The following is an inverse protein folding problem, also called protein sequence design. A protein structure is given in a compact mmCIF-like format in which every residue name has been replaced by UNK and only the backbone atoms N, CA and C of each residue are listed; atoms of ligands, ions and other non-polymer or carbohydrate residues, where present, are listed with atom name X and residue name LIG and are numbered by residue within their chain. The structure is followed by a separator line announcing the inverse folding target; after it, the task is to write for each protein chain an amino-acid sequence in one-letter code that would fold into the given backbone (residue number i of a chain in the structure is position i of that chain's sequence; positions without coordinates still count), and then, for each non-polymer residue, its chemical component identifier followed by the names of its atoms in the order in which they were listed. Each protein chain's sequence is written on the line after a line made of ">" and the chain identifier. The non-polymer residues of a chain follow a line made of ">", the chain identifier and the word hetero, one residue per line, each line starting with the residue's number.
data_IF_249002524933
#
_entry.id   IF_249002524933
#
_cell.length_a   1.000
_cell.length_b   1.000
_cell.length_c   1.000
_cell.angle_alpha   90.00
_cell.angle_beta   90.00
_cell.angle_gamma   90.00
#
_symmetry.space_group_name_H-M   'P 1'
#
loop_
_entity.id
_entity.type
_entity.pdbx_description
1 polymer ?
#
# COMPACT_ATOMS: atom_id res chain seq x y z
N UNK A 1 4.61 -8.71 -0.96
CA UNK A 1 5.05 -8.80 -0.01
C UNK A 1 4.36 -10.59 0.49
N UNK A 2 5.71 -10.87 1.76
CA UNK A 2 5.19 -12.43 2.35
C UNK A 2 3.86 -12.18 2.85
N UNK A 3 2.81 -12.97 3.09
CA UNK A 3 1.84 -12.99 3.54
C UNK A 3 2.43 -13.30 4.91
N UNK A 4 1.77 -12.25 5.79
CA UNK A 4 1.92 -12.69 7.16
C UNK A 4 0.75 -13.45 7.40
N UNK A 5 0.82 -14.78 8.25
CA UNK A 5 -0.32 -14.98 8.66
C UNK A 5 -0.24 -14.92 10.27
N UNK A 6 -0.93 -13.47 10.48
CA UNK A 6 -1.08 -13.36 11.93
C UNK A 6 -1.86 -14.68 12.86
N UNK A 7 -2.70 -15.29 12.77
CA UNK A 7 -3.46 -16.37 12.81
C UNK A 7 -2.56 -17.24 13.36
N UNK A 8 -1.67 -17.79 12.64
CA UNK A 8 -0.47 -18.55 12.58
C UNK A 8 0.44 -18.25 14.00
N UNK A 9 0.84 -16.89 14.31
CA UNK A 9 1.58 -16.63 15.35
C UNK A 9 1.15 -16.12 16.60
N UNK A 10 -0.43 -15.97 16.41
CA UNK A 10 -1.54 -15.95 17.55
C UNK A 10 -1.56 -17.36 17.79
N UNK A 11 -1.33 -18.55 17.10
CA UNK A 11 -1.54 -19.93 17.98
C UNK A 11 -0.15 -20.22 18.14
N UNK A 12 0.96 -19.98 17.82
CA UNK A 12 2.40 -19.98 18.11
C UNK A 12 1.87 -19.77 19.71
N UNK A 13 1.92 -18.56 19.93
CA UNK A 13 2.11 -17.61 21.23
C UNK A 13 0.91 -18.20 22.38
N UNK A 14 -0.29 -18.94 21.95
CA UNK A 14 -0.96 -19.16 22.50
C UNK A 14 -0.53 -20.34 23.16
N UNK A 15 0.28 -21.12 22.23
CA UNK A 15 1.17 -22.52 22.94
C UNK A 15 2.19 -22.54 23.74
N UNK A 16 2.93 -21.37 23.20
CA UNK A 16 3.86 -20.61 23.96
C UNK A 16 3.01 -20.19 25.45
N UNK A 17 2.42 -19.86 25.48
CA UNK A 17 2.11 -19.27 26.94
C UNK A 17 1.41 -20.08 27.82
N UNK A 18 0.64 -21.49 27.11
CA UNK A 18 0.33 -22.19 27.62
C UNK A 18 1.22 -22.77 28.05
N UNK A 19 2.45 -23.25 27.80
CA UNK A 19 3.43 -23.89 28.43
C UNK A 19 4.21 -22.93 29.64
N UNK A 20 4.22 -21.40 29.06
CA UNK A 20 5.20 -20.78 30.17
C UNK A 20 4.38 -20.58 31.35
N UNK A 21 3.00 -20.57 31.18
CA UNK A 21 1.88 -20.52 32.56
C UNK A 21 2.05 -21.58 32.90
N UNK A 22 2.27 -23.29 32.48
CA UNK A 22 2.30 -24.41 33.52
C UNK A 22 3.78 -24.73 34.10
N UNK A 23 4.81 -23.72 33.51
CA UNK A 23 5.83 -23.94 33.83
C UNK A 23 6.14 -23.00 35.35
N UNK A 24 5.83 -21.69 35.10
CA UNK A 24 5.10 -20.29 36.35
C UNK A 24 4.93 -21.46 37.50
N UNK A 25 3.83 -21.90 37.10
CA UNK A 25 2.86 -23.02 38.26
C UNK A 25 3.63 -23.84 39.06
N UNK A 26 4.48 -24.80 38.15
CA UNK A 26 5.03 -25.75 38.97
C UNK A 26 6.15 -25.01 39.50
N UNK A 27 6.82 -23.73 39.51
CA UNK A 27 8.26 -23.27 39.89
C UNK A 27 7.44 -22.29 41.15
N UNK A 28 6.32 -21.68 41.02
CA UNK A 28 5.61 -20.74 42.43
C UNK A 28 4.78 -21.86 43.53
N UNK A 29 4.45 -23.18 42.89
CA UNK A 29 3.14 -23.57 43.93
C UNK A 29 4.41 -25.13 44.32
N UNK A 30 5.45 -25.17 43.82
CA UNK A 30 5.82 -26.65 43.87
C UNK A 30 5.67 -27.80 43.90
N UNK A 31 4.71 -27.80 42.99
CA UNK A 31 3.63 -28.96 42.76
C UNK A 31 4.80 -29.93 41.87
N UNK A 32 3.79 -31.06 41.25
CA UNK A 32 4.18 -32.10 40.03
C UNK A 32 3.83 -31.23 39.00
N UNK A 33 4.56 -31.20 37.97
CA UNK A 33 4.25 -30.44 36.59
C UNK A 33 2.86 -31.08 36.03
N UNK A 34 2.03 -29.65 36.20
CA UNK A 34 0.38 -30.30 35.69
C UNK A 34 0.47 -29.25 34.40
N UNK A 35 0.08 -29.84 32.89
CA UNK A 35 0.02 -29.11 31.43
C UNK A 35 -1.40 -28.94 31.53
N UNK A 36 -2.53 -29.67 32.41
CA UNK A 36 -3.53 -29.50 32.20
C UNK A 36 -4.38 -29.21 33.55
N UNK A 37 -4.45 -27.87 33.96
CA UNK A 37 -4.70 -27.30 35.59
C UNK A 37 -6.17 -28.05 35.79
N UNK A 38 -5.27 -28.84 37.31
CA UNK A 38 -7.11 -29.67 37.57
C UNK A 38 -8.27 -28.51 38.36
N UNK A 39 -7.49 -26.96 39.10
CA UNK A 39 -8.59 -26.34 39.30
C UNK A 39 -9.04 -26.04 37.80
N UNK A 40 -10.78 -25.84 38.45
CA UNK A 40 -11.55 -25.72 37.03
C UNK A 40 -11.26 -24.00 36.82
N UNK A 41 -11.04 -22.96 38.49
CA UNK A 41 -10.97 -21.44 38.16
C UNK A 41 -9.69 -21.15 36.93
N UNK A 42 -8.40 -22.26 37.04
CA UNK A 42 -7.21 -21.95 36.50
C UNK A 42 -7.61 -22.43 35.20
N UNK A 43 -8.04 -23.16 34.84
CA UNK A 43 -8.34 -23.82 33.64
C UNK A 43 -8.79 -23.20 32.82
N UNK A 44 -10.33 -22.49 33.20
CA UNK A 44 -10.89 -21.48 32.22
C UNK A 44 -10.59 -19.66 32.22
N UNK A 45 -9.81 -19.55 33.12
CA UNK A 45 -8.86 -18.68 32.54
C UNK A 45 -7.76 -18.45 31.61
N UNK A 46 -7.22 -19.33 31.23
CA UNK A 46 -6.07 -20.09 30.48
C UNK A 46 -6.99 -19.95 29.19
N UNK A 47 -8.16 -20.94 28.86
CA UNK A 47 -8.90 -21.00 27.71
C UNK A 47 -8.88 -19.74 27.22
N UNK A 48 -9.61 -19.02 28.33
CA UNK A 48 -10.37 -17.68 27.71
C UNK A 48 -9.30 -17.08 26.91
N UNK A 49 -7.82 -16.82 27.79
CA UNK A 49 -7.17 -16.07 27.48
C UNK A 49 -6.41 -16.94 25.73
N UNK A 50 -6.44 -17.83 25.58
CA UNK A 50 -5.83 -18.09 24.19
C UNK A 50 -7.38 -18.35 23.43
N UNK A 51 -8.07 -17.87 23.58
CA UNK A 51 -9.19 -18.22 22.91
C UNK A 51 -9.41 -16.26 21.95
N UNK A 52 -9.16 -15.34 23.29
CA UNK A 52 -8.80 -14.06 22.91
C UNK A 52 -7.79 -14.07 22.10
N UNK A 53 -6.43 -14.36 22.09
CA UNK A 53 -5.21 -14.22 21.62
C UNK A 53 -5.36 -14.86 19.77
N UNK A 54 -6.04 -15.95 19.92
CA UNK A 54 -6.26 -16.54 18.69
C UNK A 54 -7.80 -15.63 17.61
N UNK A 55 -8.61 -15.49 18.27
CA UNK A 55 -9.85 -14.15 17.69
C UNK A 55 -9.19 -13.00 17.53
N UNK A 56 -8.16 -12.89 18.32
CA UNK A 56 -7.74 -11.19 17.91
C UNK A 56 -6.66 -11.92 16.68
N UNK A 57 -5.83 -12.56 16.57
CA UNK A 57 -5.32 -13.09 15.24
C UNK A 57 -5.70 -13.20 13.95
N UNK A 58 -6.81 -14.03 13.79
CA UNK A 58 -8.30 -14.01 12.85
C UNK A 58 -8.93 -12.49 12.41
N UNK A 59 -8.98 -11.51 13.49
CA UNK A 59 -9.11 -10.48 13.06
C UNK A 59 -8.37 -9.81 12.63
N UNK A 60 -7.07 -9.62 13.02
CA UNK A 60 -5.52 -9.05 12.27
C UNK A 60 -5.96 -9.22 11.02
N UNK A 61 -6.05 -10.60 10.77
CA UNK A 61 -5.64 -11.38 9.33
C UNK A 61 -6.85 -10.62 8.59
N UNK A 62 -8.31 -11.10 9.13
CA UNK A 62 -9.56 -10.15 8.00
C UNK A 62 -8.89 -8.61 8.23
N UNK A 63 -8.35 -7.80 8.74
CA UNK A 63 -8.49 -6.26 8.89
C UNK A 63 -6.99 -6.27 7.76
N UNK A 64 -6.18 -7.26 7.71
CA UNK A 64 -5.10 -7.26 6.86
C UNK A 64 -5.65 -7.12 5.55
N UNK A 65 -6.17 -8.00 4.98
CA UNK A 65 -7.08 -8.46 3.94
C UNK A 65 -7.46 -7.58 3.17
N UNK A 66 -8.53 -6.82 4.06
CA UNK A 66 -9.36 -5.72 3.58
C UNK A 66 -8.79 -4.44 3.44
N UNK A 67 -7.65 -4.33 4.02
CA UNK A 67 -6.39 -3.12 3.87
C UNK A 67 -6.04 -3.31 2.34
N UNK A 68 -5.38 -4.41 2.34
CA UNK A 68 -4.74 -4.91 1.27
C UNK A 68 -5.32 -4.73 -0.46
N UNK A 69 -6.84 -5.05 -0.25
CA UNK A 69 -7.53 -5.29 -1.14
C UNK A 69 -8.03 -3.16 -1.38
N UNK A 70 -8.28 -3.08 -0.58
CA UNK A 70 -8.20 -1.44 -0.65
C UNK A 70 -7.11 -0.77 -1.19
N UNK A 71 -5.68 -0.85 -0.77
CA UNK A 71 -4.64 -0.40 -1.63
C UNK A 71 -4.18 -0.81 -3.26
N UNK A 72 -4.98 -1.88 -3.43
CA UNK A 72 -4.73 -3.20 -4.42
C UNK A 72 -5.78 -1.91 -5.87
N UNK A 73 -6.94 -1.88 -5.23
CA UNK A 73 -8.03 -0.85 -5.57
C UNK A 73 -7.78 0.27 -6.28
N UNK A 74 -6.85 1.19 -5.27
CA UNK A 74 -6.39 2.21 -5.24
C UNK A 74 -5.09 2.51 -6.54
N UNK A 75 -4.90 1.25 -6.22
CA UNK A 75 -3.27 1.22 -7.25
C UNK A 75 -4.18 1.16 -8.69
N UNK A 76 -5.03 0.46 -8.92
CA UNK A 76 -6.06 0.11 -10.03
C UNK A 76 -6.28 1.31 -10.58
N UNK A 77 -7.06 1.83 -9.85
CA UNK A 77 -7.77 3.24 -10.44
C UNK A 77 -6.59 4.25 -10.69
N UNK A 78 -5.81 4.41 -10.26
CA UNK A 78 -4.82 5.09 -10.29
C UNK A 78 -4.20 5.16 -11.97
N UNK A 79 -3.57 3.50 -11.82
CA UNK A 79 -2.89 3.52 -12.80
C UNK A 79 -3.74 3.83 -14.52
N UNK A 80 -5.21 2.84 -14.15
CA UNK A 80 -6.07 3.31 -15.55
C UNK A 80 -6.22 4.43 -15.52
N UNK A 81 -6.38 5.61 -14.38
CA UNK A 81 -6.51 7.01 -14.64
C UNK A 81 -5.42 8.09 -15.23
N UNK A 82 -4.34 7.74 -14.86
CA UNK A 82 -2.81 7.90 -15.16
C UNK A 82 -2.35 7.50 -16.99
N UNK A 83 -2.80 6.08 -17.34
CA UNK A 83 -2.53 5.85 -18.34
C UNK A 83 -4.01 6.54 -19.23
N UNK A 84 -5.41 6.22 -18.78
CA UNK A 84 -6.17 7.28 -20.01
C UNK A 84 -5.85 8.91 -19.46
N UNK A 85 -5.18 9.56 -18.92
CA UNK A 85 -4.83 11.41 -18.67
C UNK A 85 -3.72 11.00 -20.04
N UNK A 86 -2.71 9.86 -20.01
CA UNK A 86 -1.49 9.78 -20.70
C UNK A 86 -2.12 9.83 -22.34
N UNK A 87 -3.33 9.05 -22.25
CA UNK A 87 -3.32 8.89 -24.02
C UNK A 87 -4.34 10.19 -24.39
N UNK A 88 -4.77 11.14 -23.13
CA UNK A 88 -5.89 12.56 -23.43
C UNK A 88 -4.41 13.46 -23.82
N UNK A 89 -3.31 13.71 -22.98
CA UNK A 89 -2.32 14.51 -23.31
C UNK A 89 -1.42 14.39 -24.63
N UNK A 90 -1.32 13.11 -25.03
CA UNK A 90 -0.44 12.76 -25.75
C UNK A 90 -1.65 13.20 -27.60
N UNK A 91 -2.33 13.06 -27.27
CA UNK A 91 -3.72 13.15 -28.31
C UNK A 91 -3.57 15.01 -28.19
N UNK A 92 -3.33 15.23 -27.32
CA UNK A 92 -2.97 16.98 -27.06
C UNK A 92 -1.99 17.71 -27.68
N UNK A 93 -0.67 16.94 -27.26
CA UNK A 93 0.10 16.93 -27.33
C UNK A 93 0.58 17.09 -29.17
N UNK A 94 -0.09 16.09 -29.76
CA UNK A 94 0.22 15.99 -31.39
C UNK A 94 -0.96 16.91 -32.06
N UNK A 95 -1.62 17.38 -31.52
CA UNK A 95 -2.42 18.39 -32.09
C UNK A 95 -1.87 19.92 -31.98
N UNK A 96 -1.25 20.00 -30.66
CA UNK A 96 -0.56 21.27 -30.50
C UNK A 96 1.11 21.19 -31.43
N UNK A 97 1.83 20.29 -31.64
CA UNK A 97 2.60 19.74 -32.87
C UNK A 97 2.40 20.47 -34.34
N UNK A 98 0.78 19.81 -34.95
CA UNK A 98 0.31 20.06 -35.65
C UNK A 98 -0.19 21.94 -36.42
N UNK A 99 -0.17 22.56 -34.98
CA UNK A 99 -0.54 23.69 -34.97
C UNK A 99 0.63 24.34 -35.09
N UNK A 100 1.80 24.13 -34.66
CA UNK A 100 3.18 24.54 -34.38
C UNK A 100 3.28 24.41 -35.58
N UNK A 101 3.55 23.40 -36.80
CA UNK A 101 3.69 22.97 -37.56
C UNK A 101 3.09 24.01 -38.96
N UNK A 102 1.99 24.45 -39.02
CA UNK A 102 0.93 25.07 -39.51
C UNK A 102 1.50 26.57 -39.28
N UNK A 103 1.72 26.96 -38.07
CA UNK A 103 1.92 28.54 -38.02
C UNK A 103 3.82 28.56 -38.58
N UNK A 104 4.53 27.69 -38.82
CA UNK A 104 5.66 27.92 -39.32
C UNK A 104 5.90 27.62 -40.76
N UNK A 105 4.59 26.66 -41.70
CA UNK A 105 4.15 27.46 -43.18
C UNK A 105 3.91 28.51 -42.90
N UNK A 106 3.77 29.37 -42.26
CA UNK A 106 2.88 30.59 -42.64
C UNK A 106 3.99 31.67 -41.97
N UNK A 107 5.12 30.95 -41.26
CA UNK A 107 6.15 32.01 -40.91
C UNK A 107 4.97 32.91 -38.98
N UNK A 108 4.10 32.41 -39.00
CA UNK A 108 3.18 33.33 -38.00
C UNK A 108 3.93 33.73 -36.94
N UNK A 109 4.84 32.94 -36.03
CA UNK A 109 5.42 32.26 -34.94
C UNK A 109 7.07 33.07 -35.48
N UNK A 110 7.77 33.91 -34.57
CA UNK A 110 9.07 34.49 -33.97
C UNK A 110 10.01 33.21 -33.72
N UNK A 111 10.89 33.13 -33.72
CA UNK A 111 11.90 32.12 -33.10
C UNK A 111 11.58 31.78 -32.03
N UNK A 112 11.71 32.41 -31.38
CA UNK A 112 11.81 33.10 -29.54
C UNK A 112 10.38 31.59 -29.24
N UNK A 113 9.16 32.80 -29.93
CA UNK A 113 7.80 31.91 -29.48
C UNK A 113 7.75 30.27 -29.44
N UNK A 114 8.48 29.98 -30.65
CA UNK A 114 8.61 28.64 -31.29
C UNK A 114 9.34 27.99 -30.04
N UNK A 115 10.58 28.29 -30.04
CA UNK A 115 11.02 27.75 -28.90
C UNK A 115 10.67 27.78 -27.25
N UNK A 116 10.07 28.43 -26.80
CA UNK A 116 9.14 28.79 -25.67
C UNK A 116 8.32 27.65 -26.14
N UNK A 117 7.31 27.33 -27.14
CA UNK A 117 6.65 26.75 -27.61
C UNK A 117 6.89 25.13 -27.75
N UNK A 118 7.80 24.71 -27.82
CA UNK A 118 8.70 23.26 -28.12
C UNK A 118 8.85 23.19 -26.69
N UNK A 119 9.85 24.16 -25.74
CA UNK A 119 9.85 23.98 -24.68
C UNK A 119 8.43 23.26 -23.59
N UNK A 120 7.48 23.94 -23.83
CA UNK A 120 6.07 23.69 -23.52
C UNK A 120 5.95 22.11 -23.18
N UNK A 121 5.96 21.77 -25.02
CA UNK A 121 5.36 20.60 -25.24
C UNK A 121 6.53 19.69 -24.51
N UNK A 122 7.62 20.03 -24.53
CA UNK A 122 8.63 18.70 -24.02
C UNK A 122 8.02 18.33 -22.06
N UNK A 123 8.19 19.95 -21.49
CA UNK A 123 7.71 19.91 -19.88
C UNK A 123 6.56 19.27 -19.98
N UNK A 124 5.52 19.21 -20.85
CA UNK A 124 3.84 18.61 -20.41
C UNK A 124 4.23 16.96 -20.85
N UNK A 125 5.31 16.89 -21.80
CA UNK A 125 5.69 15.15 -21.98
C UNK A 125 6.16 14.21 -20.61
N UNK A 126 7.67 15.25 -20.13
CA UNK A 126 8.20 14.74 -19.19
C UNK A 126 7.16 14.96 -17.78
N UNK A 127 6.70 15.70 -17.38
CA UNK A 127 5.31 15.44 -16.35
C UNK A 127 4.66 14.61 -16.21
N UNK A 128 4.23 14.07 -17.33
CA UNK A 128 3.31 13.15 -17.95
C UNK A 128 3.87 11.71 -17.55
N UNK A 129 5.52 11.59 -17.79
CA UNK A 129 5.88 10.59 -17.76
C UNK A 129 6.78 10.70 -16.25
N UNK A 130 6.70 11.41 -15.63
CA UNK A 130 6.81 11.55 -14.56
C UNK A 130 5.87 10.91 -13.54
N UNK A 131 4.59 11.43 -13.75
CA UNK A 131 3.64 10.83 -13.00
C UNK A 131 3.08 9.25 -13.53
N UNK A 132 3.35 9.05 -14.35
CA UNK A 132 3.33 7.60 -14.60
C UNK A 132 4.02 6.83 -14.02
N UNK A 133 5.50 7.30 -13.46
CA UNK A 133 6.09 6.53 -12.74
C UNK A 133 6.44 6.10 -11.15
N UNK A 134 5.00 7.06 -10.48
CA UNK A 134 4.66 7.07 -8.86
C UNK A 134 4.61 5.36 -8.66
N UNK A 135 5.26 4.82 -7.63
CA UNK A 135 5.28 3.70 -7.41
C UNK A 135 4.35 3.68 -6.23
N UNK A 136 4.33 5.20 -5.24
CA UNK A 136 3.90 4.78 -3.84
C UNK A 136 2.64 5.90 -4.42
N UNK A 137 0.87 5.38 -4.27
CA UNK A 137 0.03 6.12 -4.73
C UNK A 137 -0.79 6.95 -3.08
N UNK A 138 0.53 7.51 -3.00
CA UNK A 138 -0.31 8.99 -1.77
C UNK A 138 -0.18 10.48 -2.24
N UNK A 139 -0.87 11.30 -1.96
CA UNK A 139 -1.41 12.49 -2.33
C UNK A 139 0.12 12.82 -2.30
N UNK A 140 1.02 13.43 -1.31
CA UNK A 140 1.86 13.98 -1.17
C UNK A 140 3.27 13.18 -2.54
N UNK A 141 2.89 12.24 -2.67
CA UNK A 141 4.04 11.80 -3.77
C UNK A 141 3.22 12.12 -5.04
N UNK A 142 2.05 11.68 -5.50
CA UNK A 142 1.90 12.30 -6.70
C UNK A 142 2.00 13.68 -6.57
N UNK A 143 1.56 14.53 -5.89
CA UNK A 143 1.98 16.15 -5.83
C UNK A 143 3.30 16.54 -6.33
N UNK A 144 4.53 15.85 -5.29
CA UNK A 144 6.29 16.02 -6.02
C UNK A 144 6.21 15.51 -6.78
N UNK A 145 5.86 14.48 -7.53
CA UNK A 145 6.39 13.38 -8.81
C UNK A 145 6.08 14.79 -10.19
N UNK A 146 5.23 15.76 -9.96
CA UNK A 146 4.71 16.65 -10.76
C UNK A 146 5.12 18.35 -10.38
N UNK A 147 5.54 18.46 -9.26
CA UNK A 147 5.93 19.49 -8.72
C UNK A 147 7.51 20.44 -9.37
N UNK A 148 7.10 21.49 -10.24
CA UNK A 148 8.37 22.18 -10.73
C UNK A 148 9.46 21.91 -9.86
N UNK A 149 11.25 22.31 -10.34
CA UNK A 149 11.67 21.97 -9.88
C UNK A 149 12.61 23.58 -10.04
#
# INVERSE_FOLDING_TARGET
>A
MAKVNFTLKASLLSVLFWIMESLIHKLFFLDNFEIIPVEANELWMRVVIVILVICFGLYADFQTKILLEKEEEKRLIFKATVCSSQHIVNNLLNQMQFFRMKADEHNAFNSEVIELYDQSLQEGEDLMALLSNVDEITEKNIRMSVSPK
#
